data_IF_880834498294
#
_entry.id   IF_880834498294
#
_cell.length_a   1.000
_cell.length_b   1.000
_cell.length_c   1.000
_cell.angle_alpha   90.00
_cell.angle_beta   90.00
_cell.angle_gamma   90.00
#
_symmetry.space_group_name_H-M   'P 1'
#
loop_
_entity.id
_entity.type
_entity.pdbx_description
1 polymer ?
#
# COMPACT_ATOMS: atom_id res chain seq x y z
N UNK A 1 5.49 14.30 -11.69
CA UNK A 1 5.96 14.62 -10.37
C UNK A 1 6.30 13.30 -10.30
N UNK A 2 7.95 12.87 -9.45
CA UNK A 2 8.49 11.93 -9.16
C UNK A 2 8.17 11.34 -7.71
N UNK A 3 7.13 11.81 -7.32
CA UNK A 3 7.17 11.49 -5.69
C UNK A 3 5.55 10.15 -5.58
N UNK A 4 4.95 10.45 -6.11
CA UNK A 4 4.10 9.14 -6.30
C UNK A 4 4.43 7.45 -6.14
N UNK A 5 5.54 7.33 -7.16
CA UNK A 5 6.12 5.61 -7.40
C UNK A 5 6.58 5.73 -5.84
N UNK A 6 7.58 6.14 -5.39
CA UNK A 6 8.32 5.87 -4.31
C UNK A 6 7.32 5.89 -3.35
N UNK A 7 5.95 6.37 -2.42
CA UNK A 7 5.30 6.32 -1.73
C UNK A 7 4.65 5.08 -2.18
N UNK A 8 3.99 5.05 -3.84
CA UNK A 8 3.49 3.31 -3.64
C UNK A 8 4.53 2.52 -3.41
N UNK A 9 5.38 2.30 -3.83
CA UNK A 9 6.49 1.44 -3.84
C UNK A 9 6.64 0.56 -1.87
N UNK A 10 6.86 2.44 -1.28
CA UNK A 10 7.06 1.98 -0.20
C UNK A 10 6.26 1.83 0.55
N UNK A 11 5.03 1.98 0.12
CA UNK A 11 3.40 1.37 0.90
C UNK A 11 3.61 -0.12 0.59
N UNK A 12 3.76 -0.57 -0.76
CA UNK A 12 3.16 -2.14 -1.12
C UNK A 12 4.75 -2.80 -0.32
N UNK A 13 5.33 -2.54 0.11
CA UNK A 13 6.71 -2.97 0.61
C UNK A 13 6.26 -2.47 1.97
N UNK A 14 5.93 -1.77 2.26
CA UNK A 14 5.42 -1.67 3.80
C UNK A 14 4.21 -3.49 4.23
N UNK A 15 3.07 -3.77 3.39
CA UNK A 15 2.14 -4.37 3.36
C UNK A 15 3.07 -5.89 3.35
N UNK A 16 4.21 -6.16 3.18
CA UNK A 16 5.06 -6.97 3.60
C UNK A 16 4.98 -7.45 4.57
N UNK A 17 5.44 -6.61 5.50
CA UNK A 17 5.41 -6.65 7.49
C UNK A 17 4.37 -7.35 7.92
N UNK A 18 2.97 -6.80 8.22
CA UNK A 18 2.04 -7.96 8.51
C UNK A 18 1.85 -9.19 7.73
N UNK A 19 2.09 -9.49 6.53
CA UNK A 19 2.03 -10.52 5.90
C UNK A 19 2.99 -11.34 6.33
N UNK A 20 4.57 -10.95 6.83
CA UNK A 20 5.39 -11.83 7.26
C UNK A 20 5.23 -12.35 8.56
N UNK A 21 4.47 -11.19 9.61
CA UNK A 21 3.75 -11.74 10.92
C UNK A 21 2.60 -12.87 10.98
N UNK A 22 1.64 -12.58 10.24
CA UNK A 22 0.45 -13.52 9.76
C UNK A 22 1.87 -15.21 9.48
N UNK A 23 2.23 -14.76 8.40
CA UNK A 23 2.92 -16.18 7.99
C UNK A 23 3.92 -17.05 8.96
N UNK A 24 4.64 -16.21 9.53
CA UNK A 24 5.54 -16.58 10.64
C UNK A 24 5.07 -16.84 11.84
N UNK A 25 3.19 -16.16 12.49
CA UNK A 25 2.76 -16.96 13.70
C UNK A 25 2.38 -18.50 12.90
N UNK A 26 1.36 -18.70 11.95
CA UNK A 26 1.02 -19.77 11.47
C UNK A 26 2.17 -20.73 11.16
N UNK A 27 3.65 -20.27 10.94
CA UNK A 27 4.73 -21.36 10.81
C UNK A 27 4.66 -21.83 11.98
N UNK A 28 5.04 -21.33 13.23
CA UNK A 28 5.10 -21.15 14.15
C UNK A 28 4.10 -21.95 15.76
N UNK A 29 3.04 -22.45 14.58
CA UNK A 29 1.67 -22.67 15.56
C UNK A 29 0.97 -22.16 16.46
N UNK A 30 1.86 -20.52 16.48
CA UNK A 30 1.13 -19.62 16.96
C UNK A 30 -0.12 -19.05 16.91
N UNK A 31 -1.56 -19.02 17.26
CA UNK A 31 -2.24 -18.53 16.94
C UNK A 31 -2.58 -17.34 18.44
N UNK A 32 -1.84 -17.30 19.04
CA UNK A 32 -2.41 -16.11 19.87
C UNK A 32 -2.33 -14.78 19.03
N UNK A 33 -2.72 -13.16 20.18
CA UNK A 33 -2.68 -11.98 19.06
C UNK A 33 -1.30 -11.16 19.48
N UNK A 34 -0.70 -11.70 20.31
CA UNK A 34 0.78 -10.81 21.01
C UNK A 34 1.16 -10.03 19.05
N UNK A 35 1.26 -10.63 18.36
CA UNK A 35 1.86 -10.33 17.21
C UNK A 35 1.05 -9.54 16.49
N UNK A 36 -0.59 -9.12 16.62
CA UNK A 36 -1.43 -8.49 15.80
C UNK A 36 -1.61 -6.82 15.78
N UNK A 37 -1.25 -6.60 17.26
CA UNK A 37 -0.78 -5.22 17.48
C UNK A 37 -0.21 -4.63 16.64
N UNK A 38 1.42 -5.16 16.56
CA UNK A 38 2.55 -4.77 15.74
C UNK A 38 2.31 -4.89 13.97
N UNK A 39 1.74 -5.86 13.98
CA UNK A 39 1.27 -6.22 12.20
C UNK A 39 0.28 -5.14 12.26
N UNK A 40 -1.21 -4.69 13.07
CA UNK A 40 -2.23 -3.72 12.50
C UNK A 40 -1.86 -2.20 12.23
N UNK A 41 -0.43 -2.11 13.50
CA UNK A 41 -0.13 -0.41 13.21
C UNK A 41 0.87 -0.61 11.95
N UNK A 42 1.38 -1.55 11.57
CA UNK A 42 2.08 -1.44 10.19
C UNK A 42 1.24 -1.76 9.07
N UNK A 43 -0.17 -2.26 9.31
CA UNK A 43 -0.76 -2.46 8.05
C UNK A 43 -1.65 -0.65 7.80
N UNK A 44 -1.58 -0.32 8.88
CA UNK A 44 -2.60 1.21 8.79
C UNK A 44 -1.37 1.96 8.28
N UNK A 45 -0.19 1.86 8.40
CA UNK A 45 0.92 3.40 8.02
C UNK A 45 1.31 2.57 6.43
N UNK A 46 1.56 1.22 6.46
CA UNK A 46 1.82 0.97 4.97
C UNK A 46 0.18 1.30 3.77
N UNK A 47 -0.90 0.83 4.55
CA UNK A 47 -2.19 1.87 4.20
C UNK A 47 -1.87 3.05 4.00
N UNK A 48 -2.02 4.11 4.93
CA UNK A 48 -1.45 5.44 4.70
C UNK A 48 -0.61 6.26 3.55
N UNK A 49 0.23 5.52 3.69
CA UNK A 49 1.60 5.86 2.59
C UNK A 49 0.67 5.52 1.20
N UNK A 50 0.17 4.25 0.98
CA UNK A 50 -0.54 3.91 -0.41
C UNK A 50 -1.70 4.74 -0.76
N UNK A 51 -2.21 5.36 0.39
CA UNK A 51 -3.40 6.25 -0.09
C UNK A 51 -2.88 7.29 -0.22
N UNK A 52 -1.71 8.41 0.26
CA UNK A 52 -1.23 9.19 -0.06
C UNK A 52 -0.13 9.15 -1.50
N UNK A 53 0.10 7.99 -1.78
CA UNK A 53 0.50 7.66 -3.12
C UNK A 53 -0.49 7.84 -3.95
N UNK A 54 -1.71 6.93 -4.06
CA UNK A 54 -2.45 7.54 -4.71
C UNK A 54 -3.34 8.66 -5.41
N UNK A 55 -3.11 9.52 -3.92
CA UNK A 55 -4.05 10.87 -4.32
C UNK A 55 -3.06 11.44 -5.13
N UNK A 56 -1.00 11.45 -5.07
CA UNK A 56 -0.41 12.17 -5.65
C UNK A 56 -0.08 11.76 -7.09
N UNK A 57 -0.24 10.82 -7.06
CA UNK A 57 -0.80 9.61 -8.91
C UNK A 57 -2.00 10.68 -9.21
N UNK A 58 -3.13 10.12 -9.09
CA UNK A 58 -4.33 11.06 -9.47
C UNK A 58 -3.88 11.90 -9.59
N UNK A 59 -3.63 13.19 -8.93
CA UNK A 59 -3.46 14.55 -9.49
C UNK A 59 -2.44 14.26 -10.15
N UNK A 60 -1.38 13.66 -10.35
CA UNK A 60 -0.41 13.97 -11.42
C UNK A 60 -0.57 13.27 -12.47
N UNK A 61 -1.39 12.72 -12.96
CA UNK A 61 -2.61 11.69 -13.83
C UNK A 61 -2.83 13.13 -14.81
N UNK A 62 -3.93 13.69 -13.60
CA UNK A 62 -4.98 14.51 -13.46
C UNK A 62 -3.96 15.96 -14.83
N UNK A 63 -2.92 17.09 -14.53
CA UNK A 63 -2.65 17.60 -14.49
C UNK A 63 -0.99 17.50 -15.86
N UNK A 64 -0.37 16.61 -15.77
CA UNK A 64 0.55 16.04 -16.79
C UNK A 64 -0.14 15.08 -17.92
N UNK A 65 -0.64 13.67 -17.83
CA UNK A 65 -1.25 12.77 -18.49
C UNK A 65 -2.68 13.40 -19.20
N UNK A 66 -3.28 14.04 -19.03
CA UNK A 66 -4.29 14.88 -19.78
C UNK A 66 -5.50 13.55 -19.59
N UNK A 67 -5.38 12.39 -19.16
CA UNK A 67 -6.30 11.84 -19.34
C UNK A 67 -7.96 11.77 -18.73
N UNK A 68 -8.60 13.06 -18.89
CA UNK A 68 -10.02 13.47 -19.06
C UNK A 68 -10.11 13.22 -17.69
N UNK A 69 -8.98 12.46 -16.45
CA UNK A 69 -9.61 11.91 -15.05
C UNK A 69 -8.39 12.22 -13.91
N UNK A 70 -9.32 12.02 -13.12
CA UNK A 70 -7.80 11.48 -11.79
C UNK A 70 -6.98 10.53 -12.14
N UNK A 71 -7.74 9.42 -12.80
CA UNK A 71 -7.46 7.69 -12.31
C UNK A 71 -7.06 7.43 -13.76
N UNK A 72 -6.20 6.94 -14.05
CA UNK A 72 -5.35 6.12 -15.07
C UNK A 72 -4.47 5.30 -14.94
N UNK A 73 -5.52 3.62 -15.37
CA UNK A 73 -5.44 2.48 -14.93
C UNK A 73 -3.81 1.88 -15.25
N UNK A 74 -2.65 2.45 -14.57
CA UNK A 74 -1.15 1.76 -15.00
C UNK A 74 -1.05 1.33 -13.91
N UNK A 75 -0.39 -0.15 -14.26
CA UNK A 75 -0.10 -1.41 -13.54
C UNK A 75 0.29 -1.09 -11.75
N UNK A 76 1.36 -0.06 -11.90
CA UNK A 76 1.59 0.74 -10.49
C UNK A 76 0.55 1.17 -9.38
N UNK A 77 -0.54 1.69 -9.81
CA UNK A 77 -1.96 2.19 -9.09
C UNK A 77 -2.67 0.89 -9.04
N UNK A 78 -2.96 0.13 -9.91
CA UNK A 78 -3.98 -0.53 -9.67
C UNK A 78 -3.33 -1.65 -8.78
N UNK A 79 -2.07 -2.15 -8.64
CA UNK A 79 -1.55 -3.31 -7.54
C UNK A 79 -1.60 -2.19 -6.12
N UNK A 80 -1.31 -1.10 -6.33
CA UNK A 80 -1.31 -0.43 -4.81
C UNK A 80 -2.62 -0.41 -4.49
N UNK A 81 -3.88 -0.17 -5.48
CA UNK A 81 -5.47 -0.08 -4.72
C UNK A 81 -5.90 -1.36 -3.95
N UNK A 82 -5.38 -2.83 -4.60
CA UNK A 82 -5.41 -3.98 -3.69
C UNK A 82 -5.54 -4.23 -2.16
N UNK A 83 -4.49 -3.32 -1.92
CA UNK A 83 -4.42 -3.59 -0.47
C UNK A 83 -5.37 -2.89 0.51
N UNK A 84 -6.45 -1.91 -0.30
CA UNK A 84 -7.63 -1.32 0.12
C UNK A 84 -8.75 -2.25 0.02
N UNK A 85 -8.70 -3.06 -0.99
CA UNK A 85 -9.79 -4.04 -0.89
C UNK A 85 -10.10 -5.35 -0.15
#
# INVERSE_FOLDING_TARGET
MFSHPPLLMGGLIAITIPFAFSSGAFLAGNYGDDWVNVARISAILGWGVLGTGMLFGAWWAYTILGWGGYWAWDPIENVALMPWL
#
